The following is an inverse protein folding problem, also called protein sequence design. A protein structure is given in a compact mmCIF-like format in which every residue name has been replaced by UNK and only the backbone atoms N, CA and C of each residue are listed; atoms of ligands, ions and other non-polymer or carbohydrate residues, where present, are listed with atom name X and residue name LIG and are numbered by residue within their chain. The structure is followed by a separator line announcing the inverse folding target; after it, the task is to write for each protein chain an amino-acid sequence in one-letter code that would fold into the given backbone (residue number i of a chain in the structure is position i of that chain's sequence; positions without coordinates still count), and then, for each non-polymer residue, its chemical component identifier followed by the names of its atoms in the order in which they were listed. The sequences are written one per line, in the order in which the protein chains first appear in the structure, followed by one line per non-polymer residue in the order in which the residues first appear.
data_IF_599668960422
#
_entry.id   IF_599668960422
#
_cell.length_a   1.000
_cell.length_b   1.000
_cell.length_c   1.000
_cell.angle_alpha   90.00
_cell.angle_beta   90.00
_cell.angle_gamma   90.00
#
_symmetry.space_group_name_H-M   'P 1'
#
loop_
_entity.id
_entity.type
_entity.pdbx_description
1 polymer ?
#
# COMPACT_ATOMS: atom_id res chain seq x y z
N UNK A 1 42.20 -27.48 5.75
CA UNK A 1 41.43 -26.67 5.15
C UNK A 1 40.58 -26.01 5.08
N UNK A 2 40.76 -24.42 4.98
CA UNK A 2 39.88 -23.32 5.00
C UNK A 2 39.22 -23.17 3.94
N UNK A 3 37.93 -23.06 3.59
CA UNK A 3 37.77 -22.70 2.06
C UNK A 3 36.87 -20.89 2.82
N UNK A 4 37.81 -20.08 2.79
CA UNK A 4 37.47 -18.81 2.74
C UNK A 4 37.13 -18.60 1.28
N UNK A 5 35.97 -18.84 0.67
CA UNK A 5 35.23 -17.79 -0.43
C UNK A 5 34.73 -17.08 -0.33
N UNK A 6 35.65 -15.60 -0.45
CA UNK A 6 35.37 -14.40 -0.70
C UNK A 6 33.80 -14.72 -1.49
N UNK A 7 32.33 -14.55 -0.41
CA UNK A 7 31.33 -14.63 -0.68
C UNK A 7 31.24 -12.73 -1.74
N UNK A 8 30.95 -13.17 -3.24
CA UNK A 8 30.45 -11.52 -3.88
C UNK A 8 29.66 -10.43 -2.91
N UNK A 9 30.09 -9.84 -3.26
CA UNK A 9 28.95 -8.35 -2.35
C UNK A 9 27.60 -8.62 -2.57
N UNK A 10 27.25 -8.95 -4.17
CA UNK A 10 25.89 -9.55 -4.18
C UNK A 10 25.44 -10.67 -3.73
N UNK A 11 25.98 -11.65 -3.45
CA UNK A 11 25.93 -12.89 -2.32
C UNK A 11 25.21 -12.63 -1.31
N UNK A 12 26.47 -11.98 -0.55
CA UNK A 12 26.24 -10.99 0.77
C UNK A 12 24.98 -10.18 1.20
N UNK A 13 24.83 -9.66 0.19
CA UNK A 13 22.95 -8.94 -0.14
C UNK A 13 22.24 -10.00 -0.12
N UNK A 14 22.05 -10.83 -0.54
CA UNK A 14 20.95 -11.85 -0.66
C UNK A 14 20.66 -12.55 0.73
N UNK A 15 22.35 -13.31 1.37
CA UNK A 15 22.16 -13.73 2.61
C UNK A 15 21.55 -12.77 3.64
N UNK A 16 21.97 -11.20 3.49
CA UNK A 16 21.61 -10.50 4.62
C UNK A 16 19.78 -10.60 4.86
N UNK A 17 19.21 -10.63 3.22
CA UNK A 17 17.72 -10.57 2.68
C UNK A 17 17.06 -11.45 3.72
N UNK A 18 17.58 -12.79 3.26
CA UNK A 18 17.34 -14.23 3.82
C UNK A 18 17.15 -14.24 5.46
N UNK A 19 17.98 -13.43 5.96
CA UNK A 19 18.54 -13.51 7.08
C UNK A 19 17.39 -12.56 7.83
N UNK A 20 17.16 -11.86 7.66
CA UNK A 20 15.65 -10.84 7.62
C UNK A 20 14.58 -11.43 7.57
N UNK A 21 13.71 -11.81 6.68
CA UNK A 21 13.28 -12.70 6.29
C UNK A 21 12.50 -14.03 7.08
N UNK A 22 13.63 -14.82 7.59
CA UNK A 22 13.90 -15.81 8.35
C UNK A 22 13.13 -15.38 10.08
N UNK A 23 14.27 -14.20 10.81
CA UNK A 23 13.71 -13.65 11.58
C UNK A 23 12.63 -13.14 11.51
N UNK A 24 12.02 -12.81 10.62
CA UNK A 24 10.56 -12.13 10.64
C UNK A 24 9.73 -13.15 10.75
N UNK A 25 9.83 -14.64 10.30
CA UNK A 25 9.01 -15.51 10.25
C UNK A 25 9.10 -15.83 11.75
N UNK A 26 9.86 -15.65 12.24
CA UNK A 26 9.53 -16.10 13.65
C UNK A 26 8.97 -15.48 14.95
N UNK A 27 8.22 -13.94 14.26
CA UNK A 27 7.99 -13.26 15.35
C UNK A 27 6.12 -13.94 15.80
N UNK A 28 5.96 -13.72 17.00
CA UNK A 28 4.38 -14.26 17.01
C UNK A 28 3.43 -13.51 16.14
N UNK A 29 2.59 -13.83 15.75
CA UNK A 29 1.14 -13.68 14.79
C UNK A 29 0.55 -12.74 15.75
N UNK A 30 0.61 -11.21 15.43
CA UNK A 30 -0.20 -10.54 15.47
C UNK A 30 -2.01 -10.68 15.99
N UNK A 31 -2.44 -9.97 16.16
CA UNK A 31 -3.77 -10.01 16.47
C UNK A 31 -4.98 -9.31 15.56
N UNK A 32 -5.75 -10.23 14.83
CA UNK A 32 -6.16 -9.42 13.75
C UNK A 32 -7.24 -8.34 13.96
N UNK A 33 -7.59 -8.03 15.38
CA UNK A 33 -7.88 -7.04 15.98
C UNK A 33 -7.57 -5.60 16.17
N UNK A 34 -5.97 -5.81 15.48
CA UNK A 34 -5.06 -3.95 15.52
C UNK A 34 -5.22 -3.96 13.96
N UNK A 35 -4.86 -2.65 14.36
CA UNK A 35 -5.05 -1.91 13.22
C UNK A 35 -3.16 -2.36 12.52
N UNK A 36 -3.75 -3.08 10.95
CA UNK A 36 -2.42 -3.37 10.65
C UNK A 36 -0.83 -2.10 10.38
N UNK A 37 -1.62 -0.77 10.37
CA UNK A 37 -0.60 0.45 10.34
C UNK A 37 0.19 0.78 11.41
N UNK A 38 -0.37 0.51 11.77
CA UNK A 38 0.04 0.68 13.45
C UNK A 38 1.21 -0.26 14.08
N UNK A 39 0.84 -1.63 13.64
CA UNK A 39 1.63 -2.82 13.84
C UNK A 39 3.21 -2.62 12.84
N UNK A 40 3.14 -2.22 11.53
CA UNK A 40 4.19 -1.96 10.88
C UNK A 40 4.71 -0.58 11.37
N UNK A 41 4.14 0.45 11.56
CA UNK A 41 4.81 1.41 12.47
C UNK A 41 5.83 1.09 13.76
N UNK A 42 5.23 0.03 14.39
CA UNK A 42 6.34 -0.22 15.58
C UNK A 42 7.13 -1.03 14.97
N UNK A 43 7.02 -1.72 13.58
CA UNK A 43 8.51 -3.03 13.17
C UNK A 43 9.30 -1.82 12.32
N UNK A 44 8.62 -1.10 12.07
CA UNK A 44 10.01 -0.16 11.23
C UNK A 44 11.34 0.19 11.80
N UNK A 45 11.72 0.12 12.79
CA UNK A 45 12.74 0.47 13.49
C UNK A 45 13.51 -1.02 13.46
N UNK A 46 12.74 -2.23 13.70
CA UNK A 46 13.72 -3.38 13.67
C UNK A 46 13.61 -4.18 12.26
N UNK A 47 12.86 -3.60 11.34
CA UNK A 47 12.39 -4.18 9.80
C UNK A 47 12.05 -3.38 8.87
N UNK A 48 13.33 -2.39 8.72
CA UNK A 48 12.97 -1.40 7.52
C UNK A 48 12.43 -2.16 6.02
N UNK A 49 13.29 -2.74 6.25
CA UNK A 49 13.49 -3.49 4.40
C UNK A 49 11.45 -4.44 4.14
N UNK A 50 11.46 -4.53 5.67
CA UNK A 50 9.99 -5.66 5.73
C UNK A 50 8.90 -4.38 5.86
N UNK A 51 8.49 -3.21 6.13
CA UNK A 51 8.15 -2.25 6.34
C UNK A 51 8.08 -1.79 4.87
N UNK A 52 9.46 -1.31 4.05
CA UNK A 52 8.53 -0.52 3.01
C UNK A 52 8.01 -1.74 1.57
N UNK A 53 8.51 -3.21 1.73
CA UNK A 53 7.75 -3.72 1.33
C UNK A 53 6.28 -4.00 1.68
N UNK A 54 5.90 -3.83 3.06
CA UNK A 54 4.33 -3.51 3.30
C UNK A 54 3.45 -2.69 2.87
N UNK A 55 4.49 -1.72 3.42
CA UNK A 55 3.78 0.05 2.48
C UNK A 55 2.99 -0.35 1.37
N UNK A 56 4.23 -0.75 0.41
CA UNK A 56 4.11 -1.31 -1.35
C UNK A 56 2.75 -2.09 -1.18
N UNK A 57 2.87 -3.01 -0.21
CA UNK A 57 1.67 -4.41 -0.61
C UNK A 57 0.61 -3.67 -0.40
N UNK A 58 0.82 -2.96 1.06
CA UNK A 58 -1.04 -2.59 1.12
C UNK A 58 -1.28 -0.76 0.37
N UNK A 59 -0.45 -0.40 0.19
CA UNK A 59 -1.03 0.10 -0.61
C UNK A 59 -1.60 0.00 -2.26
N UNK A 60 -1.75 -0.87 -2.86
CA UNK A 60 -2.03 -1.76 -3.73
C UNK A 60 -3.62 -1.98 -3.68
N UNK A 61 -4.41 -1.17 -4.29
CA UNK A 61 -6.09 -1.19 -3.96
C UNK A 61 -5.92 -2.50 -4.52
N UNK A 62 -6.52 -3.37 -3.45
CA UNK A 62 -7.05 -4.56 -3.87
C UNK A 62 -8.55 -4.64 -4.13
N UNK A 63 -9.50 -3.81 -3.83
CA UNK A 63 -10.60 -4.01 -4.20
C UNK A 63 -11.42 -2.54 -5.24
N UNK A 64 -11.90 -3.53 -6.10
CA UNK A 64 -12.48 -2.49 -7.90
C UNK A 64 -13.80 -1.64 -6.62
N UNK A 65 -13.83 -1.91 -5.47
CA UNK A 65 -15.17 -1.54 -4.96
C UNK A 65 -14.95 0.18 -4.40
N UNK A 66 -13.71 0.36 -4.48
CA UNK A 66 -13.53 2.16 -4.27
C UNK A 66 -13.50 2.86 -5.77
N UNK A 67 -13.49 2.70 -6.86
CA UNK A 67 -13.72 2.87 -7.69
C UNK A 67 -15.37 2.60 -8.55
N UNK A 68 -15.81 1.51 -7.91
CA UNK A 68 -17.57 1.38 -8.47
C UNK A 68 -18.32 2.37 -7.13
N UNK A 69 -17.58 2.71 -5.77
CA UNK A 69 -18.09 3.67 -5.57
C UNK A 69 -18.46 4.60 -5.86
N UNK A 70 -17.01 5.44 -6.59
CA UNK A 70 -16.93 6.60 -7.31
C UNK A 70 -17.20 6.65 -8.51
N UNK A 71 -17.81 6.09 -9.33
CA UNK A 71 -18.84 5.60 -10.39
C UNK A 71 -19.73 5.53 -10.08
N UNK A 72 -20.51 4.80 -8.84
CA UNK A 72 -21.69 5.11 -8.38
C UNK A 72 -22.61 6.61 -7.88
N UNK A 73 -21.25 7.50 -7.21
CA UNK A 73 -21.24 9.02 -6.85
C UNK A 73 -21.49 9.58 -8.45
N UNK A 74 -20.58 9.19 -9.28
CA UNK A 74 -20.71 10.07 -10.51
C UNK A 74 -22.18 10.24 -11.18
N UNK A 75 -22.82 9.03 -11.12
CA UNK A 75 -24.47 9.01 -11.32
C UNK A 75 -25.13 10.37 -10.96
N UNK A 76 -25.08 11.09 -9.56
CA UNK A 76 -25.21 12.44 -8.72
C UNK A 76 -25.19 13.43 -9.90
N UNK A 77 -23.59 13.00 -10.38
CA UNK A 77 -22.90 14.44 -10.91
C UNK A 77 -23.04 14.51 -12.81
N UNK A 78 -23.94 13.16 -13.53
CA UNK A 78 -24.04 12.78 -14.79
C UNK A 78 -25.39 12.11 -14.64
N UNK A 79 -26.66 13.13 -14.30
CA UNK A 79 -27.78 12.65 -14.48
C UNK A 79 -28.31 12.77 -15.75
N UNK A 80 -29.16 12.24 -16.30
CA UNK A 80 -30.06 12.65 -17.66
C UNK A 80 -30.46 13.75 -17.92
N UNK A 81 -30.16 15.01 -17.41
CA UNK A 81 -30.60 16.40 -17.29
C UNK A 81 -29.19 16.78 -17.25
N UNK A 82 -28.30 16.55 -16.80
CA UNK A 82 -26.50 17.25 -16.91
C UNK A 82 -25.88 16.05 -17.87
N UNK A 83 -25.76 15.42 -18.85
CA UNK A 83 -25.14 14.58 -19.57
C UNK A 83 -23.96 15.60 -20.29
N UNK A 84 -24.26 16.78 -20.15
CA UNK A 84 -23.48 17.95 -21.39
C UNK A 84 -22.21 18.36 -20.75
N UNK A 85 -21.65 18.20 -19.95
CA UNK A 85 -20.59 18.07 -18.70
C UNK A 85 -19.61 18.34 -19.83
N UNK A 86 -18.36 19.25 -19.93
CA UNK A 86 -17.28 18.86 -20.89
C UNK A 86 -16.42 17.91 -19.57
N UNK A 87 -16.08 16.82 -20.25
CA UNK A 87 -15.07 15.44 -19.66
C UNK A 87 -13.81 16.75 -18.92
N UNK A 88 -12.83 17.19 -19.23
CA UNK A 88 -12.43 18.24 -18.33
C UNK A 88 -12.84 18.57 -17.17
N UNK A 89 -13.62 19.86 -17.29
CA UNK A 89 -15.06 20.13 -15.90
C UNK A 89 -15.17 18.99 -15.22
N UNK A 90 -15.28 17.63 -15.90
CA UNK A 90 -15.69 16.57 -15.09
C UNK A 90 -14.62 16.00 -14.32
N UNK A 91 -13.73 15.59 -14.37
CA UNK A 91 -12.13 15.44 -14.42
C UNK A 91 -12.04 16.32 -13.08
N UNK A 92 -11.91 17.81 -12.67
CA UNK A 92 -11.80 18.47 -12.07
C UNK A 92 -13.14 18.52 -10.89
N UNK A 93 -14.02 18.40 -11.42
CA UNK A 93 -14.95 17.80 -10.35
C UNK A 93 -14.28 16.52 -9.42
N UNK A 94 -14.36 15.41 -10.08
CA UNK A 94 -13.61 14.23 -9.26
C UNK A 94 -12.65 14.63 -8.71
N UNK A 95 -11.43 15.23 -9.12
CA UNK A 95 -10.05 15.63 -8.50
C UNK A 95 -11.06 15.84 -6.90
N UNK A 96 -11.31 17.06 -7.06
CA UNK A 96 -12.01 18.19 -5.97
C UNK A 96 -12.77 17.19 -4.85
N UNK A 97 -14.17 16.50 -5.34
CA UNK A 97 -14.72 15.35 -4.55
C UNK A 97 -13.82 14.27 -3.81
N UNK A 98 -13.14 13.53 -4.38
CA UNK A 98 -11.93 12.80 -4.12
C UNK A 98 -11.23 12.90 -3.25
N UNK A 99 -10.43 14.16 -3.20
CA UNK A 99 -9.62 15.03 -2.13
C UNK A 99 -10.29 15.17 -0.57
N UNK A 100 -11.91 15.87 -1.45
CA UNK A 100 -12.81 16.31 -0.08
C UNK A 100 -13.16 14.88 0.54
N UNK A 101 -13.02 13.54 -0.07
CA UNK A 101 -13.22 12.10 1.13
C UNK A 101 -12.29 11.66 1.80
N UNK A 102 -10.81 11.85 1.46
CA UNK A 102 -9.53 12.11 2.26
C UNK A 102 -9.33 12.99 3.45
N UNK A 103 -9.76 13.93 3.03
CA UNK A 103 -9.13 15.22 3.86
C UNK A 103 -9.77 14.95 5.26
N UNK A 104 -11.01 13.78 5.51
CA UNK A 104 -11.48 13.47 6.60
C UNK A 104 -11.45 12.38 7.80
N UNK A 105 -10.39 11.55 7.50
CA UNK A 105 -9.07 10.76 8.09
C UNK A 105 -8.45 11.59 9.08
#
# INVERSE_FOLDING_TARGET
MATLGLVSSQDQVVLDIQREIVNFMQLPREDKSKNIMDIWTRLKKMYPLMYECALVALALPTTQVTVERLFSSLKFILNDQRNRINPSLLEDIMVVRSNYLFDKS
#
